data_IF_155826249641
#
_entry.id   IF_155826249641
#
_cell.length_a   1.000
_cell.length_b   1.000
_cell.length_c   1.000
_cell.angle_alpha   90.00
_cell.angle_beta   90.00
_cell.angle_gamma   90.00
#
_symmetry.space_group_name_H-M   'P 1'
#
loop_
_entity.id
_entity.type
_entity.pdbx_description
1 polymer ?
#
# COMPACT_ATOMS: atom_id res chain seq x y z
N UNK A 1 -20.72 -7.79 18.32
CA UNK A 1 -21.09 -7.58 16.67
C UNK A 1 -19.70 -8.58 15.65
N UNK A 2 -20.08 -9.89 15.70
CA UNK A 2 -19.24 -10.68 14.75
C UNK A 2 -18.87 -10.10 13.19
N UNK A 3 -17.93 -9.54 12.88
CA UNK A 3 -17.66 -9.42 11.42
C UNK A 3 -17.86 -10.15 10.67
N UNK A 4 -18.32 -11.46 11.21
CA UNK A 4 -18.34 -12.48 9.65
C UNK A 4 -19.36 -12.26 9.59
N UNK A 5 -20.80 -12.25 10.93
CA UNK A 5 -22.20 -12.09 10.23
C UNK A 5 -22.84 -10.61 9.59
N UNK A 6 -21.90 -9.40 9.57
CA UNK A 6 -22.44 -8.84 8.99
C UNK A 6 -22.07 -8.71 7.36
N UNK A 7 -20.79 -9.25 6.49
CA UNK A 7 -21.32 -9.95 5.44
C UNK A 7 -22.05 -10.65 5.02
N UNK A 8 -22.42 -11.90 5.55
CA UNK A 8 -23.35 -12.80 5.46
C UNK A 8 -24.66 -12.61 5.28
N UNK A 9 -25.09 -11.42 6.21
CA UNK A 9 -26.06 -10.80 5.98
C UNK A 9 -26.72 -9.18 4.60
N UNK A 10 -25.76 -9.04 4.48
CA UNK A 10 -25.41 -7.88 3.23
C UNK A 10 -26.07 -8.48 2.32
N UNK A 11 -25.47 -9.78 1.73
CA UNK A 11 -25.51 -10.65 0.56
C UNK A 11 -26.74 -11.13 0.92
N UNK A 12 -27.30 -11.08 1.80
CA UNK A 12 -29.16 -11.81 1.53
C UNK A 12 -30.43 -10.64 0.98
N UNK A 13 -29.85 -9.33 1.21
CA UNK A 13 -30.82 -8.14 1.24
C UNK A 13 -31.25 -7.59 -0.77
N UNK A 14 -30.12 -8.39 -1.42
CA UNK A 14 -30.48 -8.11 -3.05
C UNK A 14 -31.44 -9.58 -3.47
N UNK A 15 -31.83 -9.97 -3.08
CA UNK A 15 -32.21 -11.30 -4.12
C UNK A 15 -33.70 -10.91 -3.67
N UNK A 16 -34.43 -10.60 -3.48
CA UNK A 16 -35.86 -10.16 -3.42
C UNK A 16 -36.86 -9.34 -4.33
N UNK A 17 -36.12 -8.27 -4.91
CA UNK A 17 -36.47 -7.39 -5.90
C UNK A 17 -36.24 -7.82 -7.28
N UNK A 18 -36.32 -9.17 -7.64
CA UNK A 18 -36.61 -8.84 -9.07
C UNK A 18 -37.94 -10.16 -9.61
N UNK A 19 -39.43 -9.73 -9.00
CA UNK A 19 -40.51 -10.51 -9.44
C UNK A 19 -41.84 -8.90 -9.26
N UNK A 20 -41.63 -7.88 -10.03
CA UNK A 20 -42.62 -7.25 -10.93
C UNK A 20 -42.02 -5.81 -11.38
N UNK A 21 -42.33 -6.28 -12.54
CA UNK A 21 -42.96 -5.79 -13.94
C UNK A 21 -42.50 -5.66 -14.84
N UNK A 22 -43.66 -6.37 -15.64
CA UNK A 22 -43.74 -6.18 -16.94
C UNK A 22 -43.24 -4.33 -17.65
N UNK A 23 -41.96 -4.86 -17.98
CA UNK A 23 -41.30 -3.35 -18.75
C UNK A 23 -39.97 -3.52 -19.38
N UNK A 24 -40.10 -3.97 -21.10
CA UNK A 24 -38.79 -4.18 -21.91
C UNK A 24 -37.83 -2.98 -21.46
N UNK A 25 -38.37 -2.01 -21.09
CA UNK A 25 -37.43 -0.65 -21.65
C UNK A 25 -36.09 -0.51 -20.03
N UNK A 26 -35.94 -1.28 -19.31
CA UNK A 26 -35.36 -1.04 -18.02
C UNK A 26 -33.82 -2.03 -18.66
N UNK A 27 -33.93 -3.05 -19.14
CA UNK A 27 -32.86 -3.90 -19.88
C UNK A 27 -31.88 -2.75 -20.64
N UNK A 28 -32.38 -2.31 -21.62
CA UNK A 28 -31.53 -1.33 -22.82
C UNK A 28 -31.11 -0.83 -21.73
N UNK A 29 -30.58 -0.06 -20.56
CA UNK A 29 -30.26 0.90 -19.89
C UNK A 29 -28.75 0.79 -19.75
N UNK A 30 -28.68 -0.87 -19.44
CA UNK A 30 -27.70 -2.01 -18.88
C UNK A 30 -26.95 -2.08 -20.01
N UNK A 31 -27.29 -1.96 -21.01
CA UNK A 31 -26.08 -2.74 -22.53
C UNK A 31 -25.36 -1.25 -23.28
N UNK A 32 -25.64 -0.33 -22.75
CA UNK A 32 -25.16 1.20 -23.08
C UNK A 32 -23.62 1.40 -22.25
N UNK A 33 -22.36 0.99 -23.05
CA UNK A 33 -21.19 1.70 -22.80
C UNK A 33 -20.56 1.08 -21.43
N UNK A 34 -19.65 -0.58 -21.92
CA UNK A 34 -18.59 -0.63 -20.95
C UNK A 34 -17.80 0.66 -21.38
N UNK A 35 -18.61 1.47 -20.04
CA UNK A 35 -17.26 2.77 -20.09
C UNK A 35 -15.64 1.55 -18.97
N UNK A 36 -14.96 1.41 -20.25
CA UNK A 36 -13.33 1.14 -19.98
C UNK A 36 -13.03 1.70 -18.68
N UNK A 37 -13.47 1.22 -17.44
CA UNK A 37 -13.24 2.12 -16.42
C UNK A 37 -11.67 2.21 -16.50
N UNK A 38 -10.59 3.10 -16.74
CA UNK A 38 -9.12 3.20 -16.75
C UNK A 38 -9.05 2.92 -15.58
N UNK A 39 -8.72 2.05 -14.93
CA UNK A 39 -8.04 2.29 -13.37
C UNK A 39 -6.62 2.48 -13.74
N UNK A 40 -6.03 3.81 -12.98
CA UNK A 40 -5.27 4.23 -13.28
C UNK A 40 -4.11 3.47 -12.42
N UNK A 41 -3.68 3.10 -13.22
CA UNK A 41 -1.98 1.43 -12.56
C UNK A 41 -1.76 2.24 -11.30
N UNK A 42 -1.72 2.21 -10.55
CA UNK A 42 -1.19 3.09 -8.97
C UNK A 42 -0.39 1.85 -8.80
N UNK A 43 1.10 2.76 -9.20
CA UNK A 43 2.38 2.13 -8.53
C UNK A 43 2.37 2.11 -6.99
N UNK A 44 2.55 1.41 -5.97
CA UNK A 44 2.20 0.91 -4.73
C UNK A 44 4.01 1.20 -4.68
N UNK A 45 4.52 2.76 -3.85
CA UNK A 45 5.63 2.73 -3.60
C UNK A 45 5.75 2.54 -1.99
N UNK A 46 7.10 1.10 -1.68
CA UNK A 46 6.93 0.81 -0.13
C UNK A 46 8.02 1.27 0.34
N UNK A 47 8.15 1.60 1.70
CA UNK A 47 9.10 2.39 2.84
C UNK A 47 9.10 1.04 3.83
N UNK A 48 10.18 0.77 4.08
CA UNK A 48 10.79 0.21 5.20
C UNK A 48 11.67 0.90 6.59
N UNK A 49 11.34 0.19 7.75
CA UNK A 49 12.35 1.10 8.84
C UNK A 49 13.45 0.43 8.76
N UNK A 50 14.26 0.72 9.59
CA UNK A 50 15.81 0.35 9.45
C UNK A 50 15.86 -0.86 10.41
N UNK A 51 14.98 -0.67 11.96
CA UNK A 51 14.97 -1.61 12.76
C UNK A 51 14.23 -2.94 12.92
N UNK A 52 13.33 -2.64 11.45
CA UNK A 52 12.48 -4.17 10.95
C UNK A 52 13.29 -5.11 9.87
N UNK A 53 14.44 -4.27 9.05
CA UNK A 53 15.18 -5.09 7.93
C UNK A 53 15.81 -5.67 8.77
N UNK A 54 16.39 -7.21 8.40
CA UNK A 54 17.35 -7.74 8.82
C UNK A 54 18.76 -7.56 8.46
N UNK A 55 19.23 -8.01 8.26
CA UNK A 55 21.29 -7.52 8.72
C UNK A 55 21.58 -7.13 9.70
N UNK A 56 22.99 -6.74 9.72
CA UNK A 56 23.75 -6.38 11.09
C UNK A 56 24.34 -4.79 10.70
N UNK A 57 24.55 -4.45 9.34
CA UNK A 57 25.08 -3.57 8.97
C UNK A 57 23.86 -2.55 8.48
N UNK A 58 24.40 -1.12 7.83
CA UNK A 58 23.24 -0.66 7.41
C UNK A 58 22.90 -1.35 5.71
N UNK A 59 24.50 -1.40 5.29
CA UNK A 59 24.18 -1.40 3.67
C UNK A 59 23.78 -3.33 3.98
N UNK A 60 23.81 -4.34 4.50
CA UNK A 60 22.91 -5.69 4.37
C UNK A 60 21.32 -5.34 4.49
N UNK A 61 21.01 -4.32 5.59
CA UNK A 61 19.96 -3.83 5.55
C UNK A 61 18.80 -3.33 3.90
N UNK A 62 20.10 -2.42 3.75
CA UNK A 62 19.54 -1.90 2.38
C UNK A 62 19.50 -2.80 0.82
N UNK A 63 20.30 -3.93 1.05
CA UNK A 63 20.91 -4.65 0.30
C UNK A 63 19.12 -5.94 0.04
N UNK A 64 18.56 -6.00 1.50
CA UNK A 64 17.64 -6.70 1.42
C UNK A 64 16.57 -5.78 1.07
N UNK A 65 16.12 -4.60 1.18
CA UNK A 65 15.28 -3.82 0.72
C UNK A 65 15.29 -3.65 -0.68
N UNK A 66 16.49 -3.44 -1.17
CA UNK A 66 16.24 -3.29 -2.76
C UNK A 66 16.18 -4.90 -3.25
N UNK A 67 16.11 -5.79 -2.99
CA UNK A 67 15.78 -7.06 -2.64
C UNK A 67 14.49 -6.99 -3.25
N UNK A 68 13.29 -6.56 -2.11
CA UNK A 68 11.79 -6.55 -1.91
C UNK A 68 11.78 -5.63 -3.14
N UNK A 69 12.30 -5.03 -3.53
CA UNK A 69 11.59 -3.11 -4.67
C UNK A 69 11.01 -2.74 -3.61
N UNK A 70 11.67 -2.45 -2.31
CA UNK A 70 11.17 -1.25 -1.82
C UNK A 70 12.67 -0.29 -1.79
N UNK A 71 11.44 0.88 -2.10
CA UNK A 71 12.07 2.37 -2.59
C UNK A 71 12.22 3.64 -1.54
N UNK A 72 11.73 3.27 -0.03
CA UNK A 72 11.53 4.22 0.98
C UNK A 72 12.33 3.64 1.98
N UNK A 73 12.86 4.34 2.78
CA UNK A 73 13.87 4.02 4.18
C UNK A 73 13.40 5.20 5.29
N UNK A 74 13.28 4.30 6.22
CA UNK A 74 13.22 5.04 7.19
C UNK A 74 14.04 4.38 8.51
N UNK A 75 15.02 5.81 8.20
CA UNK A 75 15.79 5.90 9.44
C UNK A 75 15.61 5.59 11.06
N UNK A 76 16.05 4.63 11.72
CA UNK A 76 15.84 4.91 13.38
C UNK A 76 16.21 6.12 14.00
N UNK A 77 15.50 7.02 14.76
CA UNK A 77 15.49 8.22 15.32
C UNK A 77 16.81 8.94 16.17
N UNK A 78 17.86 7.78 16.64
CA UNK A 78 18.20 7.85 17.37
C UNK A 78 19.65 8.70 17.07
N UNK A 79 20.80 9.15 17.17
CA UNK A 79 21.52 9.96 17.06
C UNK A 79 21.58 10.08 15.12
N UNK A 80 20.38 10.99 15.48
CA UNK A 80 20.17 11.00 13.46
C UNK A 80 21.18 12.19 12.74
N UNK A 81 21.60 13.03 13.71
CA UNK A 81 22.72 14.34 13.40
C UNK A 81 24.33 13.53 13.39
N UNK A 82 23.98 12.73 13.93
CA UNK A 82 25.62 11.73 13.59
C UNK A 82 25.93 10.96 12.54
N UNK A 83 24.54 10.37 12.28
CA UNK A 83 24.63 9.27 10.93
C UNK A 83 24.31 9.88 9.52
N UNK A 84 24.01 11.08 9.65
CA UNK A 84 24.46 11.44 8.17
C UNK A 84 24.84 11.53 6.84
N UNK A 85 26.28 11.65 7.87
CA UNK A 85 27.33 11.19 6.58
C UNK A 85 27.64 9.71 6.45
N UNK A 86 26.52 8.46 6.89
CA UNK A 86 26.11 6.99 7.31
C UNK A 86 24.97 7.03 6.03
N UNK A 87 24.57 7.54 5.94
CA UNK A 87 23.24 7.64 4.96
C UNK A 87 23.52 7.82 3.86
N UNK A 88 24.47 9.12 3.78
CA UNK A 88 24.24 9.72 2.47
C UNK A 88 25.77 8.40 2.01
N UNK A 89 26.46 8.35 2.03
CA UNK A 89 27.29 7.05 1.78
C UNK A 89 26.69 5.49 1.62
N UNK A 90 25.68 5.08 2.29
CA UNK A 90 25.49 3.54 2.12
C UNK A 90 24.08 4.33 1.04
N UNK A 91 22.89 5.11 0.78
CA UNK A 91 21.98 5.31 -0.21
C UNK A 91 22.79 5.99 -1.28
N UNK A 92 23.93 6.23 -1.64
CA UNK A 92 24.74 6.86 -2.62
C UNK A 92 25.02 5.66 -4.03
N UNK A 93 23.74 5.88 -5.08
CA UNK A 93 24.10 4.88 -6.12
C UNK A 93 22.87 3.84 -5.94
N UNK A 94 22.31 3.85 -4.63
CA UNK A 94 20.70 3.57 -4.46
C UNK A 94 19.64 3.87 -4.89
N UNK A 95 18.54 2.78 -5.63
CA UNK A 95 17.29 3.44 -6.06
C UNK A 95 16.04 3.80 -4.77
N UNK A 96 16.71 3.76 -3.23
CA UNK A 96 16.31 3.74 -2.05
C UNK A 96 16.46 5.16 -1.74
N UNK A 97 15.32 5.81 -1.14
CA UNK A 97 15.41 7.59 -0.51
C UNK A 97 15.06 7.48 0.97
N UNK A 98 15.36 8.14 1.80
CA UNK A 98 14.98 8.49 2.94
C UNK A 98 13.07 8.96 2.96
N UNK A 99 12.44 8.28 2.87
CA UNK A 99 11.05 8.43 2.94
C UNK A 99 9.92 9.26 4.18
N UNK A 100 10.68 8.86 5.40
CA UNK A 100 10.25 9.44 6.55
C UNK A 100 11.23 9.22 7.30
N UNK A 101 11.69 9.94 8.65
CA UNK A 101 12.25 9.71 9.64
C UNK A 101 11.27 10.15 11.15
N UNK A 102 11.29 8.61 11.74
CA UNK A 102 11.03 9.01 13.30
C UNK A 102 11.90 9.57 14.19
N UNK A 103 11.21 10.73 14.31
CA UNK A 103 11.46 11.45 15.89
C UNK A 103 11.22 10.68 16.72
N UNK A 104 12.09 9.73 17.48
CA UNK A 104 12.05 9.33 18.88
C UNK A 104 11.45 10.19 20.26
N UNK A 105 10.15 10.61 20.75
CA UNK A 105 9.74 11.03 21.98
C UNK A 105 10.92 10.76 22.85
N UNK A 106 11.94 11.67 22.90
CA UNK A 106 12.69 11.79 24.50
C UNK A 106 12.06 12.13 25.34
#
# INVERSE_FOLDING_TARGET
>A
MDRRKFISSSVLGTASLAMAASGTSLLTSCASEEKKVVVPSTELRLSFQEGTAPGESLNEKLDYMENLGIVGFEPGGGNLAGRVSEFQQALSGRNIKVSAICAGFG
#
